data_IF_031737471449
#
_entry.id   IF_031737471449
#
_cell.length_a   1.000
_cell.length_b   1.000
_cell.length_c   1.000
_cell.angle_alpha   90.00
_cell.angle_beta   90.00
_cell.angle_gamma   90.00
#
_symmetry.space_group_name_H-M   'P 1'
#
loop_
_entity.id
_entity.type
_entity.pdbx_description
1 polymer ?
#
# COMPACT_ATOMS: atom_id res chain seq x y z
N UNK A 1 -54.15 47.00 -3.86
CA UNK A 1 -52.89 46.75 -4.86
C UNK A 1 -51.71 46.15 -3.79
N UNK A 2 -51.66 45.28 -3.44
CA UNK A 2 -50.34 45.06 -2.08
C UNK A 2 -49.47 44.14 -2.95
N UNK A 3 -48.06 44.60 -2.53
CA UNK A 3 -46.88 44.35 -3.04
C UNK A 3 -46.31 43.45 -1.82
N UNK A 4 -45.84 42.08 -2.70
CA UNK A 4 -45.17 41.18 -1.86
C UNK A 4 -43.83 42.03 -1.26
N UNK A 5 -43.30 41.77 0.09
CA UNK A 5 -41.72 41.62 0.90
C UNK A 5 -40.47 41.12 0.01
N UNK A 6 -39.31 41.79 -0.43
CA UNK A 6 -38.41 41.27 -1.04
C UNK A 6 -38.11 39.91 -0.80
N UNK A 7 -37.68 38.82 -1.10
CA UNK A 7 -36.97 37.77 -0.46
C UNK A 7 -35.43 38.00 -0.31
N UNK A 8 -35.32 37.67 0.59
CA UNK A 8 -34.06 37.37 1.33
C UNK A 8 -32.74 36.61 0.26
N UNK A 9 -31.68 37.42 0.49
CA UNK A 9 -30.83 36.88 0.09
C UNK A 9 -29.97 35.48 0.70
N UNK A 10 -29.76 34.42 0.19
CA UNK A 10 -29.12 33.19 1.07
C UNK A 10 -27.61 33.39 1.30
N UNK A 11 -27.05 33.79 2.61
CA UNK A 11 -25.79 33.82 2.57
C UNK A 11 -24.73 32.81 2.28
N UNK A 12 -23.56 32.70 1.81
CA UNK A 12 -22.57 31.66 1.43
C UNK A 12 -22.55 30.92 2.60
N UNK A 13 -22.50 29.67 2.27
CA UNK A 13 -22.31 28.77 3.43
C UNK A 13 -20.50 28.19 2.92
N UNK A 14 -19.91 29.02 4.32
CA UNK A 14 -18.34 28.78 4.20
C UNK A 14 -18.34 27.78 5.43
N UNK A 15 -18.56 26.55 4.92
CA UNK A 15 -18.37 25.43 5.59
C UNK A 15 -16.75 24.59 4.68
N UNK A 16 -15.69 25.56 5.53
CA UNK A 16 -14.76 24.92 5.13
C UNK A 16 -14.36 23.45 5.77
N UNK A 17 -13.59 22.21 5.25
CA UNK A 17 -13.64 21.28 5.81
C UNK A 17 -12.75 21.23 6.65
N UNK A 18 -13.61 21.13 8.38
CA UNK A 18 -12.72 20.62 9.60
C UNK A 18 -11.44 19.35 8.56
N UNK A 19 -10.14 20.25 9.54
CA UNK A 19 -9.12 19.45 9.33
C UNK A 19 -9.18 18.16 9.80
N UNK A 20 -8.45 16.70 10.06
CA UNK A 20 -8.93 15.78 10.55
C UNK A 20 -9.03 15.53 11.89
N UNK A 21 -10.15 15.10 12.77
CA UNK A 21 -10.47 14.91 14.19
C UNK A 21 -9.23 14.16 14.57
N UNK A 22 -8.66 14.78 15.74
CA UNK A 22 -7.07 14.39 16.38
C UNK A 22 -7.64 12.93 16.94
N UNK A 23 -8.72 12.25 17.34
CA UNK A 23 -8.74 11.16 17.58
C UNK A 23 -9.57 10.11 17.45
N UNK A 24 -9.50 9.83 15.73
CA UNK A 24 -9.34 8.92 14.72
C UNK A 24 -8.23 7.89 15.11
N UNK A 25 -7.96 6.96 15.28
CA UNK A 25 -6.45 6.47 15.46
C UNK A 25 -6.15 5.81 13.83
N UNK A 26 -5.62 6.76 12.95
CA UNK A 26 -5.11 6.92 11.64
C UNK A 26 -5.11 6.25 11.11
N UNK A 27 -5.49 5.45 9.65
CA UNK A 27 -5.71 4.60 9.30
C UNK A 27 -3.97 3.81 8.81
N UNK A 28 -3.60 2.62 8.97
CA UNK A 28 -2.22 2.09 9.30
C UNK A 28 -1.27 2.59 8.17
N UNK A 29 -2.17 2.58 7.03
CA UNK A 29 -1.31 3.23 6.06
C UNK A 29 -0.86 4.52 5.93
N UNK A 30 -1.66 5.77 6.67
CA UNK A 30 -1.29 7.13 7.09
C UNK A 30 -0.24 7.07 7.87
N UNK A 31 -0.12 6.20 9.18
CA UNK A 31 1.19 5.96 9.71
C UNK A 31 2.19 5.56 9.44
N UNK A 32 2.10 4.61 8.19
CA UNK A 32 3.22 4.15 7.56
C UNK A 32 4.04 5.37 6.76
N UNK A 33 3.33 6.36 5.62
CA UNK A 33 3.30 7.30 5.07
C UNK A 33 3.55 8.66 5.82
N UNK A 34 3.35 8.59 7.20
CA UNK A 34 4.00 9.50 8.17
C UNK A 34 5.55 9.13 8.25
N UNK A 35 5.71 8.05 8.86
CA UNK A 35 6.46 7.57 9.15
C UNK A 35 7.61 7.03 7.92
N UNK A 36 7.05 6.99 7.17
CA UNK A 36 8.40 6.96 5.49
C UNK A 36 8.38 8.42 5.28
N UNK A 37 7.77 9.50 5.34
CA UNK A 37 7.83 10.64 5.02
C UNK A 37 8.96 11.57 5.80
N UNK A 38 8.86 11.22 7.33
CA UNK A 38 9.58 11.53 8.55
C UNK A 38 11.60 11.05 8.08
N UNK A 39 11.22 10.04 8.09
CA UNK A 39 12.10 9.04 8.12
C UNK A 39 13.43 9.18 6.64
N UNK A 40 12.52 9.65 5.19
CA UNK A 40 13.11 9.45 3.80
C UNK A 40 14.05 10.50 4.09
N UNK A 41 13.64 11.28 4.21
CA UNK A 41 14.43 13.04 4.40
C UNK A 41 15.64 13.05 4.66
N UNK A 42 16.18 11.65 5.38
CA UNK A 42 17.39 11.53 6.17
C UNK A 42 18.36 10.59 5.38
N UNK A 43 19.66 10.74 4.94
CA UNK A 43 20.38 9.80 4.12
C UNK A 43 20.60 8.66 4.82
N UNK A 44 20.20 7.39 4.67
CA UNK A 44 19.83 6.15 5.14
C UNK A 44 18.53 5.61 5.93
N UNK A 45 17.97 6.90 5.95
CA UNK A 45 16.42 7.11 6.11
C UNK A 45 15.34 5.85 5.79
N UNK A 46 15.65 5.84 4.85
CA UNK A 46 14.97 4.56 3.88
C UNK A 46 15.43 3.06 4.40
N UNK A 47 16.36 2.90 4.81
CA UNK A 47 17.43 1.48 5.54
C UNK A 47 15.99 1.28 6.92
N UNK A 48 16.17 2.89 7.75
CA UNK A 48 15.83 2.48 9.16
C UNK A 48 14.48 2.24 8.83
N UNK A 49 13.58 2.77 8.26
CA UNK A 49 11.95 2.79 7.49
C UNK A 49 12.36 1.44 7.64
N UNK A 50 12.56 0.63 6.58
CA UNK A 50 13.00 -1.07 5.89
C UNK A 50 13.14 -1.31 7.33
N UNK A 51 13.80 -1.01 8.53
CA UNK A 51 13.89 -1.94 9.51
C UNK A 51 13.22 -2.22 10.41
N UNK A 52 12.23 -0.67 10.68
CA UNK A 52 11.60 -0.72 11.64
C UNK A 52 10.07 -1.41 11.30
N UNK A 53 9.96 -1.23 10.04
CA UNK A 53 8.92 -2.32 8.85
C UNK A 53 8.91 -3.38 9.56
N UNK A 54 10.38 -4.01 9.10
CA UNK A 54 10.47 -5.58 9.40
C UNK A 54 10.36 -5.80 10.78
N UNK A 55 10.73 -5.23 11.76
CA UNK A 55 10.36 -5.07 13.15
C UNK A 55 9.08 -5.46 13.47
N UNK A 56 8.38 -4.44 13.09
CA UNK A 56 6.58 -4.60 13.12
C UNK A 56 5.93 -6.01 12.70
N UNK A 57 6.86 -6.30 11.11
CA UNK A 57 6.37 -7.42 10.47
C UNK A 57 7.23 -8.68 10.76
N UNK A 58 7.84 -9.45 11.55
CA UNK A 58 8.70 -10.35 11.35
C UNK A 58 9.28 -10.94 10.56
N UNK A 59 8.02 -12.01 9.54
CA UNK A 59 7.82 -12.34 8.50
C UNK A 59 8.09 -12.23 7.59
N UNK A 60 8.30 -10.45 7.03
CA UNK A 60 8.51 -9.58 6.00
C UNK A 60 9.92 -9.34 6.05
N UNK A 61 10.12 -9.10 7.66
CA UNK A 61 11.28 -8.70 7.73
C UNK A 61 12.89 -9.12 7.89
N UNK A 62 12.15 -10.88 7.86
CA UNK A 62 13.36 -11.94 7.82
C UNK A 62 13.25 -11.84 6.20
N UNK A 63 12.65 -11.59 5.43
CA UNK A 63 12.88 -11.14 3.96
C UNK A 63 14.30 -10.17 3.77
N UNK A 64 14.67 -9.52 4.29
CA UNK A 64 15.19 -8.34 4.60
C UNK A 64 15.11 -7.30 3.29
N UNK A 65 14.32 -7.13 2.52
CA UNK A 65 13.56 -6.35 1.86
C UNK A 65 13.57 -4.73 2.16
N UNK A 66 13.88 -3.98 1.41
CA UNK A 66 14.25 -2.79 1.78
C UNK A 66 13.04 -1.72 0.86
N UNK A 67 12.26 -0.77 1.22
CA UNK A 67 11.52 0.23 0.55
C UNK A 67 12.34 1.42 0.02
N UNK A 68 11.88 1.64 -1.02
CA UNK A 68 12.58 2.48 -1.68
C UNK A 68 12.03 3.60 -2.32
N UNK A 69 10.52 3.32 -2.80
CA UNK A 69 9.43 4.90 -2.69
C UNK A 69 8.21 3.74 -1.88
N UNK A 70 7.76 5.21 -1.53
CA UNK A 70 6.61 4.92 -0.95
C UNK A 70 5.96 5.67 -0.81
N UNK A 71 4.61 5.98 -1.60
CA UNK A 71 3.52 6.69 -1.98
C UNK A 71 1.80 6.67 -2.12
N UNK A 72 1.02 7.27 -1.25
CA UNK A 72 -0.35 6.76 -1.92
C UNK A 72 -0.64 5.81 -2.91
N UNK A 73 -1.10 4.60 -3.12
CA UNK A 73 -0.85 3.92 -4.34
C UNK A 73 0.10 3.50 -5.47
N UNK A 74 1.18 3.74 -4.59
CA UNK A 74 2.59 3.03 -5.08
C UNK A 74 3.73 2.93 -4.25
N UNK A 75 4.22 1.71 -4.59
CA UNK A 75 5.39 1.23 -3.60
C UNK A 75 6.43 0.59 -4.61
N UNK A 76 7.93 0.71 -4.04
CA UNK A 76 8.71 0.26 -5.19
C UNK A 76 9.46 -0.51 -3.75
N UNK A 77 10.12 -1.70 -3.57
CA UNK A 77 10.61 -2.48 -2.60
C UNK A 77 11.53 -3.91 -3.84
N UNK A 78 12.87 -3.53 -2.71
CA UNK A 78 13.86 -4.01 -3.19
C UNK A 78 14.61 -4.83 -2.65
N UNK A 79 15.19 -6.19 -2.93
CA UNK A 79 15.01 -7.66 -2.43
C UNK A 79 17.21 -8.36 -3.24
N UNK A 80 18.21 -8.27 -2.46
CA UNK A 80 19.44 -8.52 -2.65
C UNK A 80 19.22 -9.65 -2.58
N UNK A 81 18.93 -11.04 -3.64
CA UNK A 81 19.34 -12.47 -3.58
C UNK A 81 20.59 -13.24 -2.90
N UNK A 82 20.40 -13.45 -1.36
CA UNK A 82 21.53 -14.22 -0.50
C UNK A 82 21.02 -15.23 0.29
N UNK A 83 21.59 -16.05 0.83
CA UNK A 83 21.24 -17.58 0.67
C UNK A 83 20.38 -17.88 1.81
N UNK A 84 20.03 -17.00 2.70
CA UNK A 84 18.84 -16.95 3.32
C UNK A 84 17.30 -16.88 2.92
N UNK A 85 17.44 -16.39 1.39
CA UNK A 85 16.13 -16.38 0.82
C UNK A 85 16.79 -17.13 -0.69
N UNK A 86 17.49 -17.82 -0.95
CA UNK A 86 17.66 -18.75 -2.26
C UNK A 86 17.29 -20.25 -2.28
N UNK A 87 16.74 -20.52 -3.47
CA UNK A 87 16.56 -21.97 -3.89
C UNK A 87 17.97 -22.63 -3.97
N UNK A 88 17.90 -23.79 -3.96
CA UNK A 88 18.73 -25.03 -4.39
C UNK A 88 18.90 -24.93 -6.37
N UNK A 89 18.44 -23.92 -7.15
CA UNK A 89 18.71 -23.16 -8.30
C UNK A 89 19.88 -22.17 -8.24
N UNK A 90 20.11 -21.89 -7.55
CA UNK A 90 21.22 -20.69 -7.65
C UNK A 90 19.99 -19.25 -7.89
N UNK A 91 18.85 -19.39 -7.49
CA UNK A 91 18.30 -18.02 -7.53
C UNK A 91 17.07 -17.73 -6.33
N UNK A 92 16.48 -16.88 -6.67
CA UNK A 92 15.10 -16.71 -5.09
C UNK A 92 14.53 -17.51 -5.41
N UNK A 93 13.98 -18.12 -4.11
CA UNK A 93 12.74 -18.86 -3.78
C UNK A 93 12.24 -18.45 -4.10
N UNK A 94 10.82 -19.09 -4.59
CA UNK A 94 9.37 -19.06 -4.86
C UNK A 94 8.61 -18.03 -3.86
N UNK A 95 8.54 -18.93 -2.72
CA UNK A 95 7.84 -17.59 -1.56
C UNK A 95 8.45 -16.74 -1.07
N UNK A 96 10.30 -16.73 -1.60
CA UNK A 96 10.36 -15.24 -1.50
C UNK A 96 10.28 -13.85 -2.31
N UNK A 97 9.93 -14.78 -3.84
CA UNK A 97 9.44 -13.85 -4.80
C UNK A 97 7.86 -13.62 -4.12
N UNK A 98 7.12 -14.38 -3.81
CA UNK A 98 5.67 -14.11 -3.60
C UNK A 98 5.17 -13.23 -2.26
N UNK A 99 6.76 -13.20 -1.33
CA UNK A 99 6.48 -12.23 -0.50
C UNK A 99 6.95 -11.08 -0.34
N UNK A 100 7.71 -10.74 -1.50
CA UNK A 100 8.38 -10.05 -2.12
C UNK A 100 7.07 -8.93 -2.89
N UNK A 101 6.75 -9.43 -3.29
CA UNK A 101 5.17 -9.01 -4.37
C UNK A 101 4.07 -8.36 -3.05
N UNK A 102 3.74 -9.41 -2.50
CA UNK A 102 2.60 -9.33 -1.44
C UNK A 102 3.41 -8.16 -0.43
N UNK A 103 4.32 -7.75 0.15
CA UNK A 103 4.72 -6.87 0.49
C UNK A 103 4.57 -5.59 -0.10
N UNK A 104 4.81 -5.47 -1.24
CA UNK A 104 4.76 -4.49 -2.35
C UNK A 104 3.12 -3.61 -2.73
N UNK A 105 2.43 -5.15 -2.98
CA UNK A 105 0.89 -5.06 -3.18
C UNK A 105 0.39 -4.20 -1.57
N UNK A 106 1.15 -4.87 -0.44
CA UNK A 106 0.22 -4.53 1.05
C UNK A 106 0.80 -3.19 1.15
N UNK A 107 1.71 -2.64 0.86
CA UNK A 107 2.21 -1.50 1.29
C UNK A 107 1.63 -0.27 0.21
N UNK A 108 0.92 -0.67 -1.14
CA UNK A 108 0.45 0.43 -2.40
C UNK A 108 -0.77 0.40 -1.72
N UNK A 109 -1.60 -0.44 -1.41
CA UNK A 109 -3.06 -0.89 -1.07
C UNK A 109 -3.02 -0.24 0.02
N UNK A 110 -2.50 -0.17 1.09
CA UNK A 110 -2.96 0.31 2.90
C UNK A 110 -2.51 1.67 2.59
N UNK A 111 -1.24 2.65 1.62
CA UNK A 111 -1.30 4.00 1.93
C UNK A 111 -2.18 4.49 0.54
N UNK A 112 -3.22 3.89 0.23
CA UNK A 112 -4.14 4.31 -0.85
C UNK A 112 -5.95 4.18 -0.24
N UNK A 113 -5.77 3.56 1.06
CA UNK A 113 -6.91 3.59 1.79
C UNK A 113 -7.38 4.41 2.25
N UNK A 114 -8.66 4.97 2.60
CA UNK A 114 -8.97 6.16 2.94
C UNK A 114 -8.81 6.04 4.50
N UNK A 115 -9.23 6.83 5.07
CA UNK A 115 -9.04 6.25 6.71
C UNK A 115 -10.55 5.56 7.13
N UNK A 116 -10.45 4.71 8.24
CA UNK A 116 -11.46 4.26 8.63
C UNK A 116 -11.88 2.43 7.31
N UNK A 117 -10.93 2.57 6.70
CA UNK A 117 -11.16 1.08 5.53
C UNK A 117 -9.57 0.46 6.30
N UNK A 118 -10.20 -0.89 6.68
CA UNK A 118 -8.78 -1.71 6.60
C UNK A 118 -9.09 -2.76 4.91
N UNK A 119 -7.72 -3.59 4.72
CA UNK A 119 -7.55 -4.49 3.97
C UNK A 119 -7.19 -5.72 4.41
N UNK A 120 -7.84 -6.66 3.81
CA UNK A 120 -7.52 -8.31 4.71
C UNK A 120 -7.04 -8.91 3.27
N UNK A 121 -5.80 -9.50 2.97
CA UNK A 121 -5.43 -10.13 1.73
C UNK A 121 -6.09 -11.64 2.04
N UNK A 122 -7.33 -11.98 0.70
CA UNK A 122 -7.77 -13.65 0.45
C UNK A 122 -7.30 -14.09 -0.16
N UNK A 123 -6.48 -13.75 -1.00
CA UNK A 123 -5.90 -15.18 -1.80
C UNK A 123 -4.14 -14.09 -2.76
N UNK A 124 -3.33 -15.00 -2.61
CA UNK A 124 -2.06 -14.70 -3.65
C UNK A 124 -1.87 -15.38 -4.34
N UNK A 125 -1.60 -15.08 -5.74
CA UNK A 125 -1.29 -16.06 -6.76
C UNK A 125 0.19 -15.13 -7.77
N UNK A 126 0.67 -16.46 -7.54
CA UNK A 126 2.29 -15.88 -8.15
C UNK A 126 2.78 -16.63 -9.51
N UNK A 127 3.24 -15.70 -10.50
CA UNK A 127 3.77 -16.49 -11.81
C UNK A 127 5.34 -16.24 -12.00
N UNK A 128 5.71 -17.16 -12.19
CA UNK A 128 7.29 -17.19 -12.10
C UNK A 128 7.91 -17.00 -13.75
N UNK A 129 8.58 -16.34 -14.23
CA UNK A 129 8.83 -16.26 -15.97
C UNK A 129 10.22 -16.42 -16.00
N UNK A 130 11.01 -16.02 -15.13
CA UNK A 130 12.22 -16.64 -14.95
C UNK A 130 12.70 -16.56 -13.63
N UNK A 131 14.38 -17.18 -13.55
CA UNK A 131 15.14 -17.59 -12.23
C UNK A 131 15.62 -15.85 -11.97
N UNK A 132 14.87 -15.56 -11.01
CA UNK A 132 14.93 -14.36 -10.35
C UNK A 132 16.99 -14.09 -9.45
N UNK A 133 17.80 -13.06 -9.92
CA UNK A 133 19.07 -13.54 -9.56
C UNK A 133 19.27 -11.41 -8.87
N UNK A 134 20.29 -11.80 -8.10
CA UNK A 134 21.37 -10.77 -8.11
C UNK A 134 20.31 -9.26 -7.11
N UNK A 135 20.08 -8.36 -7.65
CA UNK A 135 18.95 -7.40 -7.19
C UNK A 135 17.72 -6.82 -7.77
N UNK A 136 16.42 -7.74 -7.18
CA UNK A 136 15.31 -7.41 -7.49
C UNK A 136 14.21 -6.44 -7.15
N UNK A 137 13.52 -5.95 -7.93
CA UNK A 137 13.11 -4.82 -7.64
C UNK A 137 11.16 -5.05 -8.23
N UNK A 138 10.70 -4.94 -6.99
CA UNK A 138 9.53 -5.41 -6.51
C UNK A 138 8.40 -3.58 -6.91
N UNK A 139 7.56 -4.15 -8.01
CA UNK A 139 6.80 -2.29 -7.94
C UNK A 139 5.52 -2.86 -8.24
N UNK A 140 4.90 -2.19 -7.57
CA UNK A 140 3.22 -2.18 -7.16
C UNK A 140 2.49 -0.62 -7.40
N UNK A 141 1.54 -0.42 -8.25
CA UNK A 141 0.78 0.71 -8.50
C UNK A 141 -0.92 0.54 -8.41
N UNK A 142 -1.22 1.00 -7.20
CA UNK A 142 -3.14 0.66 -7.01
C UNK A 142 -3.68 1.38 -6.82
N UNK A 143 -4.85 1.73 -7.89
CA UNK A 143 -5.70 2.80 -7.29
C UNK A 143 -7.14 2.59 -6.29
N UNK A 144 -7.53 3.01 -5.79
CA UNK A 144 -8.73 2.69 -5.85
C UNK A 144 -10.09 2.71 -6.14
N UNK A 145 -10.39 1.21 -6.50
CA UNK A 145 -11.78 1.59 -7.49
C UNK A 145 -12.83 2.57 -7.60
N UNK A 146 -12.55 3.48 -8.27
CA UNK A 146 -12.81 4.83 -8.92
C UNK A 146 -14.13 5.41 -7.87
N UNK A 147 -14.22 6.28 -7.55
CA UNK A 147 -15.51 7.06 -6.56
C UNK A 147 -16.24 6.64 -5.58
N UNK A 148 -15.61 7.36 -4.47
CA UNK A 148 -15.50 6.28 -2.75
C UNK A 148 -15.44 4.83 -2.72
N UNK A 149 -14.69 4.69 -1.97
CA UNK A 149 -15.31 3.36 -0.86
C UNK A 149 -16.47 3.55 -0.94
N UNK A 150 -17.77 2.53 -1.37
CA UNK A 150 -18.99 2.85 -0.92
C UNK A 150 -19.16 2.32 0.11
N UNK A 151 -18.49 2.91 1.35
CA UNK A 151 -18.84 2.81 2.75
C UNK A 151 -19.43 4.35 3.40
N UNK A 152 -20.44 4.50 2.68
CA UNK A 152 -21.13 5.32 3.09
C UNK A 152 -21.81 5.08 4.78
N UNK A 153 -22.06 6.07 5.97
CA UNK A 153 -22.33 5.70 7.02
C UNK A 153 -23.53 4.73 7.35
N UNK A 154 -23.24 3.54 8.01
CA UNK A 154 -24.55 2.64 7.97
C UNK A 154 -24.32 1.62 6.93
N UNK A 155 -23.52 1.32 5.95
CA UNK A 155 -23.88 0.48 5.00
C UNK A 155 -22.40 -0.83 5.23
N UNK A 156 -22.81 -1.97 5.81
CA UNK A 156 -21.72 -2.64 6.57
C UNK A 156 -21.60 -3.35 4.80
N UNK A 157 -20.72 -3.36 4.04
CA UNK A 157 -20.53 -3.36 2.67
C UNK A 157 -19.13 -4.07 3.15
N UNK A 158 -18.18 -4.61 1.87
CA UNK A 158 -16.91 -5.06 1.79
C UNK A 158 -16.93 -5.30 0.32
N UNK A 159 -15.60 -4.88 -0.17
CA UNK A 159 -15.55 -5.19 -1.85
C UNK A 159 -14.22 -6.04 -1.82
N UNK A 160 -13.83 -7.06 -2.49
CA UNK A 160 -12.91 -7.60 -3.15
C UNK A 160 -12.10 -6.60 -4.20
N UNK A 161 -10.90 -6.71 -4.19
CA UNK A 161 -10.05 -5.98 -5.50
C UNK A 161 -8.50 -6.95 -5.76
N UNK A 162 -8.23 -6.63 -6.69
CA UNK A 162 -7.06 -6.86 -7.01
C UNK A 162 -5.89 -5.90 -6.48
N UNK A 163 -4.35 -6.46 -6.10
CA UNK A 163 -3.68 -5.26 -6.43
C UNK A 163 -2.78 -6.31 -7.03
N UNK A 164 -1.58 -5.75 -8.02
CA UNK A 164 -0.51 -6.49 -8.98
C UNK A 164 0.82 -5.95 -8.47
N UNK A 165 1.97 -6.77 -8.30
CA UNK A 165 3.31 -6.42 -8.35
C UNK A 165 3.99 -6.70 -9.48
N UNK A 166 4.44 -6.20 -10.27
CA UNK A 166 5.85 -6.60 -11.08
C UNK A 166 7.37 -6.72 -10.39
N UNK A 167 7.77 -7.98 -10.64
CA UNK A 167 9.32 -7.99 -10.40
C UNK A 167 10.14 -8.02 -11.67
N UNK A 168 10.86 -7.40 -11.51
CA UNK A 168 12.14 -6.86 -12.16
C UNK A 168 13.69 -7.48 -11.37
N UNK A 169 14.47 -7.76 -12.60
CA UNK A 169 15.80 -8.04 -11.91
C UNK A 169 16.78 -6.67 -12.48
N UNK A 170 18.34 -6.81 -11.91
CA UNK A 170 18.95 -5.73 -12.20
C UNK A 170 19.02 -5.35 -13.69
N UNK A 171 18.94 -6.07 -14.93
CA UNK A 171 18.54 -5.98 -16.21
C UNK A 171 16.82 -5.31 -16.80
N UNK A 172 15.77 -5.04 -15.53
CA UNK A 172 15.04 -4.72 -16.03
C UNK A 172 14.08 -5.44 -16.31
N UNK A 173 14.53 -6.84 -16.74
CA UNK A 173 13.70 -8.04 -17.07
C UNK A 173 12.95 -8.22 -16.48
N UNK A 174 11.35 -8.65 -16.47
CA UNK A 174 10.34 -9.36 -15.42
C UNK A 174 10.74 -11.19 -15.27
N UNK A 175 11.19 -11.27 -14.14
CA UNK A 175 10.84 -12.43 -13.02
C UNK A 175 9.95 -12.86 -12.67
N UNK A 176 9.11 -12.57 -12.25
CA UNK A 176 7.66 -12.60 -11.67
C UNK A 176 6.89 -11.84 -11.24
N UNK A 177 5.51 -11.75 -11.52
CA UNK A 177 4.08 -11.47 -11.26
C UNK A 177 3.53 -11.77 -10.30
N UNK A 178 3.02 -10.78 -8.87
CA UNK A 178 2.40 -11.30 -8.00
C UNK A 178 1.19 -10.31 -7.53
N UNK A 179 -0.08 -11.02 -7.45
CA UNK A 179 -1.61 -10.71 -7.42
C UNK A 179 -1.84 -11.10 -6.04
N UNK A 180 -2.76 -9.87 -5.32
CA UNK A 180 -2.93 -10.47 -4.06
C UNK A 180 -4.80 -9.69 -4.30
N UNK A 181 -5.33 -10.67 -3.36
CA UNK A 181 -6.92 -10.32 -3.78
C UNK A 181 -7.24 -9.62 -2.56
N UNK A 182 -7.17 -8.33 -2.31
CA UNK A 182 -7.76 -7.73 -1.23
C UNK A 182 -9.23 -7.58 -0.95
N UNK A 183 -9.52 -8.07 0.42
CA UNK A 183 -10.54 -7.46 0.86
C UNK A 183 -10.72 -6.12 1.93
N UNK A 184 -11.29 -5.09 1.55
CA UNK A 184 -12.07 -3.83 1.98
C UNK A 184 -13.05 -3.56 2.36
N UNK A 185 -12.88 -3.57 3.79
CA UNK A 185 -13.90 -2.89 4.39
C UNK A 185 -13.61 -2.02 5.73
N UNK A 186 -14.95 -2.00 6.18
CA UNK A 186 -14.84 -1.38 7.90
C UNK A 186 -13.94 -1.76 8.96
N UNK A 187 -12.92 -0.76 9.08
CA UNK A 187 -12.43 -1.21 10.69
C UNK A 187 -13.72 -1.17 11.76
N UNK A 188 -14.03 -2.29 11.77
CA UNK A 188 -15.23 -2.50 13.51
C UNK A 188 -14.92 -1.81 14.82
#
# INVERSE_FOLDING_TARGET
MDHPPPAADPRPADANPAGPDPADPAAPGATLLQQWRRLSRFPGGTLLFSRLLGFKVPYSGALGARVRILEPGHAVVTLRVRRGVRNHLGSAHAVALTNLGELATGLSVLTALPTGVRGIVLRLESEYLKKGRGLLTAESRWTPPAGDVPFPAGAGGSLDHWAETVIRDGEGSEVARVRALWRLGRKE
#
